data_IF_611727192968
#
_entry.id   IF_611727192968
#
_cell.length_a   1.000
_cell.length_b   1.000
_cell.length_c   1.000
_cell.angle_alpha   90.00
_cell.angle_beta   90.00
_cell.angle_gamma   90.00
#
_symmetry.space_group_name_H-M   'P 1'
#
loop_
_entity.id
_entity.type
_entity.pdbx_description
1 polymer ?
#
# COMPACT_ATOMS: atom_id res chain seq x y z
N UNK A 1 5.64 17.36 22.09
CA UNK A 1 4.39 17.07 22.28
C UNK A 1 4.22 16.04 21.64
N UNK A 2 4.17 14.51 21.64
CA UNK A 2 3.87 13.43 20.57
C UNK A 2 2.68 13.90 19.68
N UNK A 3 3.01 13.48 18.73
CA UNK A 3 1.91 13.79 17.38
C UNK A 3 1.43 12.51 17.35
N UNK A 4 0.29 12.23 18.53
CA UNK A 4 -0.35 10.84 18.94
C UNK A 4 -1.39 10.78 17.66
N UNK A 5 -1.91 9.55 17.30
CA UNK A 5 -2.36 9.66 15.61
C UNK A 5 -4.08 9.85 16.41
N UNK A 6 -4.95 10.55 15.82
CA UNK A 6 -6.15 10.73 16.22
C UNK A 6 -6.73 9.77 16.69
N UNK A 7 -7.62 9.59 18.06
CA UNK A 7 -7.96 8.61 18.84
C UNK A 7 -9.20 7.67 17.61
N UNK A 8 -9.57 8.13 16.57
CA UNK A 8 -10.44 6.98 15.96
C UNK A 8 -9.30 5.97 15.36
N UNK A 9 -7.55 6.98 14.81
CA UNK A 9 -7.33 5.82 13.96
C UNK A 9 -6.75 5.07 14.73
N UNK A 10 -6.17 5.16 16.05
CA UNK A 10 -5.53 4.03 17.04
C UNK A 10 -6.58 3.27 17.14
N UNK A 11 -7.94 3.64 17.46
CA UNK A 11 -8.68 2.59 17.50
C UNK A 11 -9.02 1.55 16.83
N UNK A 12 -9.13 2.37 15.13
CA UNK A 12 -9.09 1.77 14.31
C UNK A 12 -7.84 0.07 13.92
N UNK A 13 -6.82 0.83 14.56
CA UNK A 13 -5.75 -0.21 14.34
C UNK A 13 -5.70 -0.81 15.08
N UNK A 14 -5.94 -0.58 16.49
CA UNK A 14 -6.29 -1.54 17.47
C UNK A 14 -7.23 -3.09 17.62
N UNK A 15 -8.41 -2.28 17.03
CA UNK A 15 -9.58 -3.07 16.53
C UNK A 15 -9.08 -4.32 15.64
N UNK A 16 -8.49 -3.30 14.77
CA UNK A 16 -7.92 -4.95 13.52
C UNK A 16 -7.04 -5.91 13.88
N UNK A 17 -5.80 -5.13 14.76
CA UNK A 17 -4.95 -5.47 15.75
C UNK A 17 -5.62 -6.64 16.54
N UNK A 18 -6.82 -6.98 17.27
CA UNK A 18 -7.33 -7.59 18.41
C UNK A 18 -8.41 -8.43 17.41
N UNK A 19 -8.36 -8.33 16.23
CA UNK A 19 -9.13 -9.48 15.48
C UNK A 19 -8.15 -10.51 14.41
N UNK A 20 -7.14 -10.03 14.65
CA UNK A 20 -6.08 -10.43 13.59
C UNK A 20 -5.85 -12.33 14.70
N UNK A 21 -6.32 -12.63 15.97
CA UNK A 21 -5.78 -13.72 17.18
C UNK A 21 -6.71 -14.62 16.96
N UNK A 22 -8.04 -14.16 16.89
CA UNK A 22 -8.87 -14.90 16.82
C UNK A 22 -9.90 -16.00 15.63
N UNK A 23 -9.83 -16.91 15.05
CA UNK A 23 -10.36 -17.85 14.41
C UNK A 23 -11.34 -17.45 14.31
N UNK A 24 -12.45 -17.18 14.05
CA UNK A 24 -14.05 -16.90 13.50
C UNK A 24 -14.36 -17.77 12.97
N UNK A 25 -14.37 -18.78 13.61
CA UNK A 25 -15.55 -19.99 12.60
C UNK A 25 -16.40 -19.53 11.78
N UNK A 26 -17.19 -17.99 11.88
CA UNK A 26 -18.20 -17.56 11.03
C UNK A 26 -17.67 -16.60 9.45
N UNK A 27 -16.34 -16.68 9.45
CA UNK A 27 -15.66 -16.31 8.36
C UNK A 27 -14.93 -17.38 7.22
N UNK A 28 -15.53 -17.74 7.14
CA UNK A 28 -15.18 -19.19 5.74
C UNK A 28 -13.93 -18.55 4.68
N UNK A 29 -13.97 -17.32 4.94
CA UNK A 29 -12.85 -16.48 3.71
C UNK A 29 -11.32 -16.85 4.56
N UNK A 30 -11.55 -17.02 6.12
CA UNK A 30 -10.17 -17.04 6.55
C UNK A 30 -9.64 -18.74 6.47
N UNK A 31 -10.90 -19.45 6.36
CA UNK A 31 -10.43 -20.92 6.27
C UNK A 31 -9.36 -21.04 4.68
N UNK A 32 -10.13 -20.54 3.51
CA UNK A 32 -9.64 -20.21 2.31
C UNK A 32 -8.41 -19.45 2.57
N UNK A 33 -7.99 -18.52 3.08
CA UNK A 33 -6.46 -17.82 2.91
C UNK A 33 -5.76 -19.14 3.71
N UNK A 34 -6.03 -19.34 4.55
CA UNK A 34 -5.24 -20.39 5.28
C UNK A 34 -5.02 -22.00 4.27
N UNK A 35 -5.97 -22.51 3.86
CA UNK A 35 -5.88 -23.26 2.69
C UNK A 35 -4.65 -22.93 1.34
N UNK A 36 -5.00 -21.64 0.96
CA UNK A 36 -4.27 -20.91 0.21
C UNK A 36 -2.33 -20.60 0.46
N UNK A 37 -2.55 -20.23 2.13
CA UNK A 37 -1.02 -20.34 2.53
C UNK A 37 -0.42 -21.72 2.68
N UNK A 38 -1.14 -22.69 3.02
CA UNK A 38 -0.60 -24.17 3.42
C UNK A 38 -0.47 -24.47 1.84
N UNK A 39 -1.36 -24.78 0.58
CA UNK A 39 -1.08 -25.46 -0.15
C UNK A 39 -0.72 -25.14 -1.11
N UNK A 40 -0.04 -23.80 -1.30
CA UNK A 40 0.31 -22.96 -2.37
C UNK A 40 1.07 -21.62 -1.99
N UNK A 41 0.85 -21.29 -1.09
CA UNK A 41 2.27 -20.29 -0.60
C UNK A 41 3.67 -20.66 -0.13
N UNK A 42 3.56 -21.15 0.76
CA UNK A 42 4.27 -22.01 1.40
C UNK A 42 4.95 -22.52 0.42
N UNK A 43 4.32 -23.82 -0.67
CA UNK A 43 5.17 -24.37 -1.17
C UNK A 43 5.83 -23.70 -2.83
N UNK A 44 5.48 -22.47 -2.87
CA UNK A 44 6.08 -21.34 -3.47
C UNK A 44 7.46 -20.84 -2.75
N UNK A 45 7.60 -20.62 -1.79
CA UNK A 45 8.42 -19.98 -0.91
C UNK A 45 9.77 -21.28 -1.04
N UNK A 46 9.06 -22.63 -0.50
CA UNK A 46 9.93 -23.39 -0.60
C UNK A 46 10.93 -24.05 -2.47
N UNK A 47 10.16 -23.43 -3.33
CA UNK A 47 10.79 -23.34 -4.24
C UNK A 47 11.12 -21.87 -5.07
N UNK A 48 11.80 -21.31 -3.41
CA UNK A 48 11.91 -19.83 -4.04
C UNK A 48 11.80 -18.71 -4.72
N UNK A 49 10.42 -18.82 -5.34
CA UNK A 49 9.58 -17.99 -5.88
C UNK A 49 9.22 -16.78 -5.34
N UNK A 50 9.60 -16.92 -4.02
CA UNK A 50 9.28 -15.65 -3.34
C UNK A 50 10.57 -15.48 -2.12
N UNK A 51 11.03 -14.36 -2.49
CA UNK A 51 12.18 -14.34 -1.17
C UNK A 51 11.56 -14.05 0.40
N UNK A 52 11.64 -14.56 0.99
CA UNK A 52 10.40 -14.71 2.27
C UNK A 52 11.55 -14.15 3.54
N UNK A 53 12.98 -13.60 3.12
CA UNK A 53 13.78 -12.91 3.92
C UNK A 53 13.82 -11.69 4.16
N UNK A 54 13.78 -11.47 2.39
CA UNK A 54 13.67 -9.37 2.10
C UNK A 54 12.42 -9.42 1.29
N UNK A 55 11.22 -9.74 1.54
CA UNK A 55 10.44 -9.33 0.79
C UNK A 55 9.74 -7.96 0.52
N UNK A 56 9.79 -7.72 -0.88
CA UNK A 56 9.04 -6.62 -1.80
C UNK A 56 7.73 -6.86 -1.89
N UNK A 57 6.66 -5.95 -1.16
CA UNK A 57 5.56 -6.64 -1.70
C UNK A 57 4.52 -5.33 -2.17
N UNK A 58 3.64 -5.63 -2.97
CA UNK A 58 2.95 -4.40 -3.39
C UNK A 58 1.55 -4.87 -3.27
N UNK A 59 0.70 -3.69 -2.90
CA UNK A 59 -0.75 -3.78 -2.58
C UNK A 59 -1.63 -2.45 -3.55
N UNK A 60 -2.56 -2.75 -3.72
CA UNK A 60 -3.46 -2.40 -4.12
C UNK A 60 -5.17 -2.49 -4.13
N UNK A 61 -6.22 -1.85 -4.48
CA UNK A 61 -7.49 -2.54 -4.93
C UNK A 61 -7.52 -2.09 -6.43
N UNK A 62 -8.80 -3.33 -6.80
CA UNK A 62 -9.67 -3.04 -8.12
C UNK A 62 -10.79 -3.24 -8.16
N UNK A 63 -11.29 -2.10 -8.79
CA UNK A 63 -13.06 -2.81 -8.78
C UNK A 63 -13.49 -3.65 -9.72
N UNK A 64 -14.30 -4.25 -8.68
CA UNK A 64 -15.71 -5.82 -8.71
C UNK A 64 -17.00 -5.59 -9.09
N UNK A 65 -17.11 -5.09 -10.27
CA UNK A 65 -18.50 -4.46 -10.73
C UNK A 65 -19.02 -6.40 -10.86
N UNK A 66 -20.75 -5.92 -10.22
CA UNK A 66 -21.51 -7.11 -10.13
C UNK A 66 -22.36 -6.64 -11.03
N UNK A 67 -23.37 -8.06 -11.07
CA UNK A 67 -24.47 -7.90 -11.83
C UNK A 67 -26.00 -8.14 -11.19
N UNK A 68 -25.69 -7.63 -10.14
CA UNK A 68 -27.00 -7.80 -8.87
C UNK A 68 -27.48 -7.00 -8.81
N UNK A 69 -29.05 -6.40 -8.62
CA UNK A 69 -30.13 -5.48 -8.29
C UNK A 69 -29.57 -5.11 -7.37
N UNK A 70 -28.96 -3.87 -7.50
CA UNK A 70 -28.60 -2.81 -6.33
C UNK A 70 -30.32 -2.39 -4.99
N UNK A 71 -31.16 -2.69 -6.80
CA UNK A 71 -32.86 -2.30 -5.53
C UNK A 71 -33.18 -2.97 -4.67
N UNK A 72 -32.69 -4.46 -4.83
CA UNK A 72 -32.88 -5.70 -4.38
C UNK A 72 -34.37 -5.68 -4.82
N UNK A 73 -34.91 -7.27 -4.24
CA UNK A 73 -36.04 -7.99 -4.69
C UNK A 73 -37.32 -7.61 -3.35
N UNK A 74 -38.89 -7.04 -3.95
CA UNK A 74 -39.54 -7.15 -2.71
C UNK A 74 -40.09 -8.47 -2.05
N UNK A 75 -39.90 -8.67 -0.66
CA UNK A 75 -40.20 -9.82 -0.30
C UNK A 75 -41.74 -10.18 0.10
N UNK A 76 -42.33 -9.10 0.02
CA UNK A 76 -43.66 -8.96 -0.14
C UNK A 76 -44.45 -7.44 -0.68
N UNK A 77 -45.77 -7.92 -1.70
CA UNK A 77 -46.12 -6.66 -1.97
C UNK A 77 -46.58 -5.53 -1.30
N UNK A 78 -46.78 -5.50 -0.03
CA UNK A 78 -47.44 -4.62 1.03
C UNK A 78 -46.63 -4.77 2.10
N UNK A 79 -44.72 -5.24 1.80
CA UNK A 79 -43.89 -4.63 3.10
C UNK A 79 -42.85 -4.08 2.63
N UNK A 80 -42.43 -3.30 3.24
CA UNK A 80 -41.10 -2.12 2.39
C UNK A 80 -39.71 -3.32 2.49
N UNK A 81 -39.93 -4.30 3.17
CA UNK A 81 -38.56 -5.00 3.50
C UNK A 81 -38.11 -5.68 1.93
N UNK A 82 -37.35 -5.23 1.82
CA UNK A 82 -35.96 -6.37 0.67
C UNK A 82 -35.66 -6.75 0.66
N UNK A 83 -35.34 -8.17 -0.28
CA UNK A 83 -34.03 -9.04 -0.30
C UNK A 83 -33.24 -8.53 -1.23
N UNK A 84 -31.79 -8.76 -0.99
CA UNK A 84 -30.61 -8.36 -1.91
C UNK A 84 -29.88 -9.40 -2.15
N UNK A 85 -29.76 -10.16 -3.23
CA UNK A 85 -28.80 -11.31 -3.70
C UNK A 85 -27.04 -11.09 -3.07
N UNK A 86 -26.85 -9.84 -2.83
CA UNK A 86 -25.47 -9.60 -2.49
C UNK A 86 -25.55 -8.35 -1.63
N UNK A 87 -25.85 -8.99 -0.58
CA UNK A 87 -26.31 -8.05 0.59
C UNK A 87 -25.12 -7.39 1.64
N UNK A 88 -23.90 -7.91 1.12
CA UNK A 88 -22.44 -6.83 1.74
C UNK A 88 -21.71 -6.24 0.25
N UNK A 89 -22.00 -6.17 -0.51
CA UNK A 89 -21.91 -4.99 -1.76
C UNK A 89 -22.51 -3.75 -1.77
N UNK A 90 -21.71 -3.34 -2.21
CA UNK A 90 -22.33 -1.43 -2.08
C UNK A 90 -21.80 -0.52 -3.08
N UNK A 91 -21.95 0.75 -3.04
CA UNK A 91 -21.59 1.43 -3.94
C UNK A 91 -19.79 2.10 -3.87
N UNK A 92 -19.35 2.11 -4.85
CA UNK A 92 -17.97 2.89 -4.88
C UNK A 92 -17.26 3.21 -6.29
N UNK A 93 -16.73 4.00 -6.06
CA UNK A 93 -16.15 4.85 -7.79
C UNK A 93 -14.88 4.16 -7.91
N UNK A 94 -14.93 4.19 -9.34
CA UNK A 94 -14.18 3.17 -10.12
C UNK A 94 -13.70 4.23 -10.69
N UNK A 95 -12.03 5.16 -10.07
CA UNK A 95 -11.37 5.97 -10.86
C UNK A 95 -10.46 5.44 -11.84
N UNK A 96 -10.68 3.97 -12.83
CA UNK A 96 -10.20 4.00 -14.23
C UNK A 96 -11.01 4.52 -14.78
N UNK A 97 -12.45 4.35 -14.85
CA UNK A 97 -13.94 4.47 -15.55
C UNK A 97 -14.28 5.57 -15.46
N UNK A 98 -13.71 6.41 -14.13
CA UNK A 98 -14.80 7.66 -13.56
C UNK A 98 -15.71 7.73 -13.38
N UNK A 99 -16.20 6.41 -13.30
CA UNK A 99 -17.97 6.09 -12.94
C UNK A 99 -18.46 5.71 -11.42
N UNK A 100 -19.34 5.63 -11.00
CA UNK A 100 -20.29 5.04 -9.73
C UNK A 100 -20.13 3.70 -10.07
N UNK A 101 -19.92 2.70 -9.60
CA UNK A 101 -20.31 1.36 -9.56
C UNK A 101 -20.58 0.31 -8.44
N UNK A 102 -21.61 -0.90 -8.32
CA UNK A 102 -22.35 -1.20 -7.72
C UNK A 102 -21.49 -2.34 -7.59
N UNK A 103 -20.99 -3.08 -6.52
CA UNK A 103 -20.34 -4.14 -6.14
C UNK A 103 -19.14 -4.13 -4.86
N UNK A 104 -18.22 -5.02 -5.31
CA UNK A 104 -17.24 -5.23 -4.31
C UNK A 104 -15.80 -4.42 -4.59
N UNK A 105 -14.74 -4.40 -3.64
CA UNK A 105 -13.51 -4.40 -4.21
C UNK A 105 -12.40 -5.25 -3.90
N UNK A 106 -11.72 -5.98 -5.00
CA UNK A 106 -10.68 -6.57 -4.70
C UNK A 106 -9.73 -6.05 -4.50
N UNK A 107 -9.12 -6.42 -3.41
CA UNK A 107 -7.83 -6.05 -2.64
C UNK A 107 -6.62 -6.94 -2.44
N UNK A 108 -5.48 -7.10 -3.13
CA UNK A 108 -4.46 -7.96 -2.89
C UNK A 108 -3.01 -7.25 -2.31
N UNK A 109 -2.71 -8.45 -2.15
CA UNK A 109 -1.30 -8.12 -1.51
C UNK A 109 -0.50 -9.47 -2.66
N UNK A 110 0.66 -8.61 -3.47
CA UNK A 110 1.40 -9.32 -4.53
C UNK A 110 2.95 -9.08 -4.42
N UNK A 111 3.71 -10.07 -4.64
CA UNK A 111 5.41 -10.11 -4.87
C UNK A 111 5.40 -10.68 -6.16
N UNK A 112 6.82 -9.56 -6.89
CA UNK A 112 7.52 -9.89 -7.88
C UNK A 112 7.94 -10.96 -7.93
N UNK A 113 8.32 -12.54 -8.36
CA UNK A 113 9.65 -13.26 -8.42
C UNK A 113 10.40 -12.58 -10.22
N UNK A 114 11.91 -11.74 -9.21
CA UNK A 114 12.94 -11.95 -10.34
C UNK A 114 13.45 -12.89 -11.05
N UNK A 115 13.37 -13.98 -10.37
CA UNK A 115 13.87 -15.43 -10.55
C UNK A 115 13.15 -15.94 -12.19
N UNK A 116 11.54 -15.94 -12.25
CA UNK A 116 10.78 -16.66 -12.95
C UNK A 116 10.47 -15.06 -14.06
N UNK A 117 10.85 -14.13 -13.42
CA UNK A 117 9.70 -12.56 -13.93
C UNK A 117 8.20 -12.74 -13.49
N UNK A 118 7.66 -13.37 -12.96
CA UNK A 118 6.52 -13.68 -12.97
C UNK A 118 5.80 -13.34 -11.28
N UNK A 119 4.50 -12.38 -11.39
CA UNK A 119 4.14 -11.62 -10.53
C UNK A 119 3.21 -12.71 -9.78
N UNK A 120 3.14 -13.01 -8.48
CA UNK A 120 2.57 -13.87 -7.60
C UNK A 120 1.69 -13.44 -6.69
N UNK A 121 0.26 -13.26 -6.33
CA UNK A 121 -0.59 -13.40 -5.35
C UNK A 121 -0.18 -13.85 -4.18
N UNK A 122 -0.21 -13.26 -2.89
CA UNK A 122 0.76 -13.70 -1.64
C UNK A 122 -0.72 -13.62 -0.80
N UNK A 123 -1.74 -12.64 -1.00
CA UNK A 123 -3.31 -12.58 -0.25
C UNK A 123 -4.25 -11.70 -0.69
N UNK A 124 -5.46 -11.96 -0.25
CA UNK A 124 -6.20 -10.71 -0.90
C UNK A 124 -8.05 -10.53 -0.27
N UNK A 125 -8.11 -9.86 -0.34
CA UNK A 125 -9.44 -10.10 0.37
C UNK A 125 -10.72 -8.90 -0.57
N UNK A 126 -11.92 -9.87 -0.08
CA UNK A 126 -13.00 -9.36 -1.13
C UNK A 126 -13.96 -8.05 -0.25
N UNK A 127 -13.88 -6.65 -0.18
CA UNK A 127 -14.27 -5.66 0.48
C UNK A 127 -15.42 -5.70 -0.08
N UNK A 128 -16.60 -4.54 0.38
CA UNK A 128 -17.89 -3.64 0.28
C UNK A 128 -16.90 -2.79 -1.02
N UNK A 129 -17.42 -2.51 -2.05
CA UNK A 129 -17.08 -0.92 -2.91
C UNK A 129 -16.92 0.39 -2.09
N UNK A 130 -17.55 0.41 -1.04
CA UNK A 130 -17.45 1.73 -0.32
C UNK A 130 -16.33 1.94 1.03
N UNK A 131 -15.50 0.94 0.53
CA UNK A 131 -14.44 0.40 1.97
C UNK A 131 -13.45 0.66 0.76
N UNK A 132 -12.75 2.22 1.52
CA UNK A 132 -11.39 2.77 0.66
C UNK A 132 -10.14 1.50 0.85
N UNK A 133 -9.47 1.32 -0.25
CA UNK A 133 -8.31 0.59 0.01
C UNK A 133 -7.39 0.74 0.88
N UNK A 134 -6.84 1.91 1.43
CA UNK A 134 -6.19 2.46 2.64
C UNK A 134 -6.63 2.13 3.85
N UNK A 135 -7.86 1.62 4.09
CA UNK A 135 -8.86 1.02 5.32
C UNK A 135 -8.33 -0.81 5.30
N UNK A 136 -8.57 -1.04 3.73
CA UNK A 136 -8.70 -2.44 3.91
C UNK A 136 -6.69 -2.78 3.79
N UNK A 137 -5.95 -1.89 3.98
CA UNK A 137 -4.69 -2.00 3.92
C UNK A 137 -4.47 -2.99 4.94
N UNK A 138 -5.20 -2.51 6.26
CA UNK A 138 -4.64 -2.66 7.95
C UNK A 138 -5.07 -4.17 8.15
N UNK A 139 -6.57 -4.92 7.93
CA UNK A 139 -6.99 -5.99 8.06
C UNK A 139 -6.14 -7.17 7.53
N UNK A 140 -5.85 -6.75 5.76
CA UNK A 140 -5.20 -7.36 4.89
C UNK A 140 -3.70 -7.87 5.51
N UNK A 141 -2.76 -6.76 5.76
CA UNK A 141 -1.96 -6.84 6.50
C UNK A 141 -1.51 -7.59 7.41
N UNK A 142 -2.68 -7.66 8.38
CA UNK A 142 -2.51 -7.86 9.78
C UNK A 142 -2.36 -9.25 9.77
N UNK A 143 -3.43 -9.44 8.70
CA UNK A 143 -3.98 -11.44 8.47
C UNK A 143 -3.16 -12.31 7.84
N UNK A 144 -2.70 -11.64 6.71
CA UNK A 144 -1.08 -11.88 5.69
C UNK A 144 0.01 -12.61 6.48
N UNK A 145 0.62 -11.50 7.55
CA UNK A 145 1.72 -11.56 9.02
C UNK A 145 0.96 -12.85 9.44
N UNK A 146 0.18 -12.89 10.07
CA UNK A 146 -0.32 -14.02 10.84
C UNK A 146 -0.78 -15.28 10.00
N UNK A 147 -1.10 -15.54 9.18
CA UNK A 147 -0.61 -16.67 8.29
C UNK A 147 0.79 -16.71 7.93
N UNK A 148 1.03 -15.88 7.32
CA UNK A 148 2.59 -16.60 6.93
C UNK A 148 3.93 -15.81 7.81
N UNK A 149 4.18 -15.88 9.12
CA UNK A 149 5.05 -15.37 9.60
C UNK A 149 6.43 -15.58 9.56
N UNK A 150 6.90 -16.59 8.68
CA UNK A 150 8.26 -16.70 7.68
C UNK A 150 8.56 -15.72 6.49
N UNK A 151 7.44 -15.47 6.15
CA UNK A 151 7.91 -14.13 5.27
C UNK A 151 8.25 -12.69 6.07
N UNK A 152 9.43 -12.33 6.06
CA UNK A 152 9.76 -10.71 6.35
C UNK A 152 9.83 -9.79 5.38
N UNK A 153 8.65 -8.66 5.17
CA UNK A 153 8.49 -8.08 4.70
C UNK A 153 9.68 -6.59 4.98
N UNK A 154 10.45 -5.85 3.73
CA UNK A 154 11.81 -5.40 3.81
C UNK A 154 10.68 -4.33 3.74
N UNK A 155 10.17 -4.78 2.20
CA UNK A 155 9.63 -3.10 1.53
C UNK A 155 8.13 -3.27 0.94
N UNK A 156 7.17 -2.34 1.05
CA UNK A 156 5.60 -2.17 0.92
C UNK A 156 5.88 -0.98 -0.21
N UNK A 157 5.15 -1.56 -1.21
CA UNK A 157 4.95 -0.34 -2.46
C UNK A 157 3.73 0.04 -2.26
N UNK A 158 3.10 1.01 -2.38
CA UNK A 158 1.95 1.04 -3.05
C UNK A 158 1.77 2.78 -3.60
N UNK A 159 0.91 2.90 -4.43
CA UNK A 159 0.35 4.47 -4.74
C UNK A 159 -0.28 5.87 -3.91
N UNK A 160 -0.31 6.49 -4.34
CA UNK A 160 -0.80 7.82 -3.28
C UNK A 160 -1.30 7.78 -2.79
N UNK A 161 -2.77 7.09 -2.82
CA UNK A 161 -4.16 6.74 -1.85
C UNK A 161 -3.76 5.72 -0.47
N UNK A 162 -2.55 5.56 -0.70
CA UNK A 162 -1.40 5.02 0.80
C UNK A 162 -1.02 6.26 1.54
N UNK A 163 -0.60 6.91 1.00
CA UNK A 163 0.02 8.26 1.63
C UNK A 163 -0.82 9.03 2.67
N UNK A 164 -0.91 7.94 4.09
CA UNK A 164 -1.34 8.51 5.23
C UNK A 164 -0.77 8.42 6.50
N UNK A 165 -0.53 9.13 7.25
CA UNK A 165 0.22 8.77 8.54
C UNK A 165 -0.02 8.03 9.15
N UNK A 166 -1.30 6.89 9.12
CA UNK A 166 -1.56 5.60 9.63
C UNK A 166 -0.84 4.40 9.13
N UNK A 167 -0.37 4.94 7.28
CA UNK A 167 0.06 3.52 6.67
C UNK A 167 1.55 3.82 7.19
N UNK A 168 2.29 4.90 7.28
CA UNK A 168 3.54 4.91 7.64
C UNK A 168 3.92 4.66 9.24
N UNK A 169 3.11 4.65 10.18
CA UNK A 169 3.35 4.63 11.36
C UNK A 169 3.19 3.27 11.67
N UNK A 170 2.29 2.35 10.92
CA UNK A 170 2.27 0.87 10.79
C UNK A 170 3.71 0.41 10.37
N UNK A 171 3.92 0.78 9.30
CA UNK A 171 5.29 0.50 8.45
C UNK A 171 6.45 0.52 9.47
N UNK A 172 6.28 1.38 10.70
CA UNK A 172 7.86 1.89 11.38
C UNK A 172 7.50 0.81 12.45
N UNK A 173 5.77 0.38 12.88
CA UNK A 173 5.90 -0.54 13.70
C UNK A 173 6.41 -1.68 13.96
N UNK A 174 6.00 -1.99 12.42
CA UNK A 174 6.02 -3.56 11.65
C UNK A 174 7.86 -3.58 11.39
N UNK A 175 8.83 -2.73 11.43
CA UNK A 175 9.77 -2.42 10.56
C UNK A 175 9.93 -2.72 9.23
N UNK A 176 8.92 -1.96 8.42
CA UNK A 176 8.85 -2.20 6.69
C UNK A 176 8.65 -0.94 6.14
N UNK A 177 9.68 -0.88 5.69
CA UNK A 177 9.99 0.67 4.78
C UNK A 177 8.85 0.50 4.00
N UNK A 178 8.46 1.81 3.95
CA UNK A 178 7.23 2.07 2.72
C UNK A 178 8.13 2.82 1.59
N UNK A 179 7.22 2.22 0.29
CA UNK A 179 7.98 2.57 -0.70
C UNK A 179 6.28 3.60 -1.12
N UNK A 180 5.71 4.36 -0.55
CA UNK A 180 4.75 5.31 -1.44
C UNK A 180 4.74 6.14 -1.82
N UNK A 181 3.95 6.46 -3.14
CA UNK A 181 3.65 8.16 -3.88
C UNK A 181 2.91 8.66 -2.78
N UNK A 182 3.75 10.22 -3.11
CA UNK A 182 3.06 11.20 -2.71
C UNK A 182 1.90 11.61 -2.71
N UNK A 183 0.45 11.71 -2.16
CA UNK A 183 -0.40 12.18 -2.35
C UNK A 183 -0.29 13.81 -2.75
N UNK A 184 -0.87 15.03 -3.42
CA UNK A 184 0.02 16.18 -3.95
C UNK A 184 -0.91 16.92 -2.88
N UNK A 185 -2.33 16.26 -2.58
CA UNK A 185 -3.41 16.60 -1.51
C UNK A 185 -2.90 16.70 0.26
N UNK A 186 -1.76 15.84 0.42
CA UNK A 186 -1.09 15.48 1.86
C UNK A 186 0.33 16.23 1.54
N UNK A 187 0.18 17.37 1.08
CA UNK A 187 1.54 18.73 1.35
C UNK A 187 1.76 18.93 2.36
N UNK A 188 1.92 18.18 3.22
CA UNK A 188 2.68 18.63 4.82
C UNK A 188 2.92 20.24 4.51
N UNK A 189 3.61 20.59 5.86
CA UNK A 189 4.59 21.99 5.66
C UNK A 189 4.44 22.56 4.29
N UNK A 190 4.18 23.41 3.64
CA UNK A 190 4.95 23.68 2.29
C UNK A 190 6.31 25.11 3.28
N UNK A 191 6.61 25.46 4.15
CA UNK A 191 7.34 26.05 4.44
C UNK A 191 8.32 25.09 6.16
N UNK A 192 9.43 25.02 6.18
CA UNK A 192 10.04 24.52 7.33
C UNK A 192 10.31 26.72 7.74
N UNK A 193 10.86 27.36 7.17
CA UNK A 193 10.59 28.38 8.10
C UNK A 193 10.48 29.67 6.91
N UNK A 194 10.59 30.99 7.69
CA UNK A 194 10.56 31.81 6.17
C UNK A 194 11.56 32.05 5.65
N UNK A 195 12.60 31.27 5.28
CA UNK A 195 14.01 31.35 4.48
C UNK A 195 13.55 29.66 3.61
N UNK A 196 13.14 28.92 4.16
CA UNK A 196 13.33 27.85 3.76
C UNK A 196 11.48 26.77 3.08
N UNK A 197 11.55 26.74 2.27
CA UNK A 197 10.27 26.57 1.39
C UNK A 197 10.15 24.78 1.21
N UNK A 198 9.32 23.49 0.79
CA UNK A 198 9.47 22.40 0.19
C UNK A 198 8.89 22.67 -0.90
N UNK A 199 9.03 21.56 -1.91
CA UNK A 199 8.87 21.53 -3.52
C UNK A 199 7.88 20.50 -3.42
N UNK A 200 6.92 19.97 -3.96
CA UNK A 200 6.31 18.83 -4.56
C UNK A 200 6.75 17.63 -4.03
N UNK A 201 8.14 17.08 -4.30
CA UNK A 201 8.75 15.89 -3.99
C UNK A 201 9.40 16.35 -2.67
N UNK A 202 9.20 17.16 -1.79
CA UNK A 202 9.47 17.50 -0.45
C UNK A 202 10.64 17.79 -0.17
N UNK A 203 11.37 17.88 -0.73
CA UNK A 203 12.77 18.43 -0.92
C UNK A 203 12.97 20.17 -0.40
N UNK A 204 13.84 20.10 0.76
CA UNK A 204 13.87 21.98 1.00
C UNK A 204 14.09 23.18 0.09
N UNK A 205 13.75 23.55 -0.45
CA UNK A 205 14.59 24.68 -1.16
C UNK A 205 14.59 25.91 -0.19
N UNK A 206 16.36 26.18 -0.72
CA UNK A 206 16.45 27.51 -0.47
C UNK A 206 15.95 28.91 -0.30
N UNK A 207 16.32 30.03 -0.07
CA UNK A 207 15.68 31.48 0.02
C UNK A 207 16.41 31.66 -1.35
N UNK A 208 17.06 31.11 -2.08
CA UNK A 208 17.75 31.56 -3.80
C UNK A 208 16.92 30.45 -4.51
N UNK A 209 15.48 29.61 -3.90
CA UNK A 209 15.08 29.08 -5.02
C UNK A 209 16.23 27.60 -5.59
N UNK A 210 16.95 27.27 -4.85
CA UNK A 210 17.94 25.94 -5.44
C UNK A 210 17.52 24.53 -4.45
N UNK A 211 16.78 23.84 -4.69
CA UNK A 211 16.93 22.81 -3.77
C UNK A 211 17.67 22.40 -3.22
N UNK A 212 17.87 21.97 -1.95
CA UNK A 212 18.99 21.65 -1.28
C UNK A 212 19.15 20.09 -1.65
N UNK A 213 20.78 20.11 -1.20
CA UNK A 213 21.52 18.56 -1.26
C UNK A 213 20.80 17.75 0.00
N UNK A 214 20.70 16.72 -0.14
CA UNK A 214 20.69 15.58 0.47
C UNK A 214 21.95 15.24 1.36
N UNK A 215 22.01 15.12 2.59
CA UNK A 215 23.25 14.97 3.32
C UNK A 215 23.20 14.32 4.44
N UNK A 216 22.18 13.05 4.21
CA UNK A 216 22.56 12.17 5.12
C UNK A 216 21.00 11.65 6.17
N UNK A 217 21.14 10.66 6.71
CA UNK A 217 19.93 10.17 7.67
C UNK A 217 20.37 9.89 9.08
N UNK A 218 19.56 10.16 10.24
CA UNK A 218 20.58 10.13 11.41
C UNK A 218 19.26 8.96 12.18
N UNK A 219 19.74 8.05 12.25
CA UNK A 219 18.92 6.86 13.19
C UNK A 219 18.51 7.14 13.81
N UNK A 220 19.55 7.77 15.30
CA UNK A 220 18.91 7.89 16.93
C UNK A 220 18.15 9.28 17.00
N UNK A 221 18.22 10.30 16.14
CA UNK A 221 17.17 11.52 16.02
C UNK A 221 15.96 11.05 15.02
N UNK A 222 16.09 10.44 14.42
CA UNK A 222 14.76 10.16 13.64
C UNK A 222 14.51 11.20 12.09
N UNK A 223 15.76 11.29 11.87
CA UNK A 223 15.88 12.99 10.46
C UNK A 223 16.93 12.74 9.79
N UNK A 224 16.29 13.47 8.64
CA UNK A 224 16.72 13.19 7.50
C UNK A 224 17.33 14.89 7.15
N UNK A 225 18.68 15.14 6.79
CA UNK A 225 19.81 16.40 6.65
C UNK A 225 19.89 16.69 5.69
N UNK A 226 20.05 17.68 5.08
CA UNK A 226 19.61 18.42 3.58
C UNK A 226 21.14 19.48 4.14
N UNK A 227 21.64 19.81 3.32
CA UNK A 227 22.55 21.40 3.26
C UNK A 227 22.89 22.34 2.00
N UNK A 228 23.26 23.11 2.13
CA UNK A 228 23.50 24.22 1.13
C UNK A 228 23.68 23.99 -0.15
N UNK A 229 22.93 23.91 -1.77
CA UNK A 229 23.57 23.46 -2.84
C UNK A 229 24.44 23.63 -2.89
N UNK A 230 25.09 25.13 -2.76
CA UNK A 230 26.21 25.93 -3.01
C UNK A 230 27.79 24.67 -2.36
N UNK A 231 27.24 24.84 -1.38
CA UNK A 231 28.83 24.20 -0.85
C UNK A 231 28.56 22.97 -0.46
N UNK A 232 27.86 22.18 -1.40
CA UNK A 232 28.08 20.81 -1.45
C UNK A 232 28.55 20.59 -3.17
N UNK A 233 28.84 21.99 -3.82
CA UNK A 233 29.02 21.81 -5.46
C UNK A 233 28.10 21.65 -6.15
N UNK A 234 26.67 21.41 -5.68
CA UNK A 234 25.28 20.61 -6.56
C UNK A 234 25.60 22.55 -7.92
N UNK A 235 25.61 23.47 -7.29
CA UNK A 235 25.64 24.83 -7.83
C UNK A 235 26.78 25.27 -7.80
N UNK A 236 27.05 25.89 -8.97
CA UNK A 236 28.37 26.64 -9.03
C UNK A 236 28.11 28.20 -8.42
N UNK A 237 27.28 29.02 -8.94
CA UNK A 237 26.51 30.06 -7.95
C UNK A 237 26.11 29.63 -6.78
N UNK A 238 25.75 31.01 -5.83
CA UNK A 238 24.63 31.26 -5.09
C UNK A 238 24.24 32.91 -4.73
N UNK A 239 23.12 32.94 -5.88
CA UNK A 239 22.02 34.03 -5.79
C UNK A 239 21.63 34.73 -4.72
N UNK A 240 22.02 34.28 -3.25
CA UNK A 240 21.55 34.91 -1.97
C UNK A 240 22.02 36.52 -1.94
N UNK A 241 21.25 36.49 -1.73
CA UNK A 241 21.57 38.47 -1.48
C UNK A 241 22.25 38.91 -0.51
N UNK A 242 21.60 38.28 0.51
CA UNK A 242 21.93 37.81 2.28
C UNK A 242 23.12 36.78 2.58
N UNK A 243 24.42 36.42 3.26
CA UNK A 243 24.84 35.22 3.81
C UNK A 243 23.61 34.66 4.74
N UNK A 244 23.02 33.47 3.98
CA UNK A 244 21.96 32.83 5.12
C UNK A 244 22.56 31.63 5.69
N UNK A 245 23.86 32.03 6.08
CA UNK A 245 24.91 31.18 6.49
C UNK A 245 26.26 31.37 7.21
N UNK A 246 26.55 32.27 8.48
CA UNK A 246 28.00 32.11 8.69
C UNK A 246 29.46 31.33 8.74
N UNK A 247 28.30 29.68 8.68
CA UNK A 247 29.42 28.40 8.67
C UNK A 247 30.09 28.33 7.31
N UNK A 248 31.13 28.16 7.27
CA UNK A 248 31.91 27.77 6.08
C UNK A 248 30.99 26.48 5.37
N UNK A 249 30.41 25.92 6.33
CA UNK A 249 29.82 24.25 5.76
C UNK A 249 28.26 24.80 5.41
N UNK A 250 27.96 25.74 5.24
CA UNK A 250 26.45 25.90 4.94
C UNK A 250 25.48 26.01 5.38
N UNK A 251 24.36 26.59 5.25
CA UNK A 251 22.55 26.56 5.59
C UNK A 251 22.43 24.85 5.89
N UNK A 252 21.98 24.40 6.84
CA UNK A 252 21.44 22.89 7.28
C UNK A 252 20.22 23.03 7.56
N UNK A 253 19.37 22.17 7.22
CA UNK A 253 18.21 22.25 7.26
C UNK A 253 18.08 20.79 7.36
N UNK A 254 16.76 20.42 8.85
CA UNK A 254 16.56 18.87 9.18
C UNK A 254 15.09 18.79 8.50
N UNK A 255 14.85 17.30 8.45
CA UNK A 255 13.48 16.77 8.37
C UNK A 255 12.95 15.67 9.38
N UNK A 256 12.33 16.31 9.78
CA UNK A 256 12.16 15.00 11.11
C UNK A 256 10.38 14.23 10.68
N UNK A 257 10.91 13.05 10.84
CA UNK A 257 10.04 11.88 10.99
C UNK A 257 8.82 12.33 12.11
N UNK A 258 8.84 12.63 13.47
CA UNK A 258 7.81 13.76 13.85
C UNK A 258 7.05 14.89 13.71
N UNK A 259 7.94 15.16 12.51
CA UNK A 259 6.93 16.64 11.84
C UNK A 259 6.03 16.03 10.39
N UNK A 260 6.75 14.84 9.90
CA UNK A 260 6.09 14.32 9.13
C UNK A 260 6.15 12.94 9.02
N UNK A 261 5.43 12.12 9.03
CA UNK A 261 6.23 10.46 9.07
C UNK A 261 6.62 9.73 7.76
N UNK A 262 6.52 10.15 6.66
CA UNK A 262 6.85 10.24 5.51
C UNK A 262 8.58 10.56 5.85
N UNK A 263 9.11 10.89 6.28
CA UNK A 263 10.43 10.88 6.93
C UNK A 263 10.88 10.00 8.10
N UNK A 264 10.28 8.88 8.03
CA UNK A 264 10.70 7.79 8.97
C UNK A 264 11.82 6.75 8.87
N UNK A 265 11.72 6.52 7.23
CA UNK A 265 12.70 5.82 6.73
C UNK A 265 14.00 6.52 6.49
N UNK A 266 15.49 6.18 6.08
CA UNK A 266 16.20 6.43 5.50
C UNK A 266 16.48 6.54 4.15
N UNK A 267 14.93 6.15 3.27
CA UNK A 267 14.86 6.42 1.80
C UNK A 267 14.58 7.13 1.51
N UNK A 268 15.24 8.18 0.62
CA UNK A 268 14.20 9.43 0.25
C UNK A 268 13.62 9.36 -1.03
N UNK A 269 12.38 9.47 -0.41
CA UNK A 269 11.22 9.72 -2.03
C UNK A 269 11.81 10.11 -3.55
N UNK A 270 11.69 9.51 -4.21
CA UNK A 270 11.83 10.05 -6.07
C UNK A 270 13.92 9.79 -5.91
N UNK A 271 14.57 9.35 -5.16
CA UNK A 271 15.91 9.15 -5.32
C UNK A 271 15.77 7.80 -6.14
N UNK A 272 17.35 7.59 -6.66
CA UNK A 272 17.49 6.20 -7.96
C UNK A 272 17.23 5.12 -6.75
N UNK A 273 17.52 4.79 -5.54
CA UNK A 273 17.12 3.64 -4.61
C UNK A 273 16.02 3.65 -4.77
N UNK A 274 14.78 4.50 -4.07
CA UNK A 274 13.53 4.33 -4.05
C UNK A 274 12.52 3.95 -5.44
N UNK A 275 12.64 5.14 -6.52
CA UNK A 275 12.58 4.50 -8.12
C UNK A 275 12.68 2.90 -8.25
N UNK A 276 13.74 2.39 -8.26
CA UNK A 276 14.21 1.08 -8.34
C UNK A 276 13.18 -0.39 -7.76
N UNK A 277 12.84 0.22 -6.20
CA UNK A 277 11.90 -0.74 -5.69
C UNK A 277 10.33 -0.14 -5.85
N UNK A 278 10.17 0.93 -6.38
CA UNK A 278 9.21 1.61 -6.55
C UNK A 278 8.73 0.61 -7.30
N UNK A 279 8.91 0.37 -8.49
CA UNK A 279 8.79 -0.62 -10.09
C UNK A 279 8.14 -1.62 -9.85
N UNK A 280 7.93 -2.31 -8.32
CA UNK A 280 7.69 -3.34 -8.19
C UNK A 280 6.28 -3.14 -7.41
N UNK A 281 5.74 -1.60 -7.67
CA UNK A 281 4.22 -1.36 -7.18
C UNK A 281 3.40 -1.73 -8.64
N UNK A 282 4.05 -2.41 -9.80
CA UNK A 282 3.20 -2.66 -10.92
C UNK A 282 2.81 -4.46 -10.97
N UNK A 283 3.49 -4.72 -10.21
CA UNK A 283 3.58 -6.12 -9.81
C UNK A 283 2.11 -6.54 -9.59
N UNK A 284 1.26 -5.77 -8.70
CA UNK A 284 -0.14 -5.89 -8.02
C UNK A 284 -1.01 -5.84 -9.17
N UNK A 285 -0.92 -4.48 -10.17
CA UNK A 285 -1.76 -4.47 -11.35
C UNK A 285 -1.53 -5.36 -12.07
N UNK A 286 -0.51 -6.16 -12.03
CA UNK A 286 -0.24 -7.26 -13.08
C UNK A 286 -1.64 -8.65 -12.92
N UNK A 287 -1.14 -8.85 -11.69
CA UNK A 287 -1.90 -9.43 -10.76
C UNK A 287 -3.47 -9.32 -10.69
N UNK A 288 -3.70 -8.70 -10.18
CA UNK A 288 -5.17 -7.77 -10.79
C UNK A 288 -5.56 -8.06 -11.65
N UNK A 289 -4.74 -7.71 -13.08
CA UNK A 289 -5.43 -7.71 -13.92
C UNK A 289 -5.67 -9.19 -14.63
N UNK A 290 -4.50 -10.20 -14.32
CA UNK A 290 -4.66 -11.43 -14.69
C UNK A 290 -6.05 -12.53 -14.00
N UNK A 291 -6.33 -11.60 -12.25
CA UNK A 291 -7.52 -12.14 -11.94
C UNK A 291 -8.93 -11.69 -12.14
N UNK A 292 -8.99 -10.65 -12.61
CA UNK A 292 -9.92 -9.83 -13.26
C UNK A 292 -10.73 -10.43 -14.19
N UNK A 293 -9.34 -10.10 -15.55
CA UNK A 293 -9.46 -9.84 -17.14
C UNK A 293 -9.61 -11.35 -17.17
N UNK A 294 -8.30 -11.72 -17.48
CA UNK A 294 -7.67 -13.39 -18.08
C UNK A 294 -8.26 -14.62 -17.42
N UNK A 295 -8.35 -14.75 -15.52
CA UNK A 295 -9.47 -15.59 -15.46
C UNK A 295 -11.03 -15.63 -15.40
N UNK A 296 -11.37 -14.13 -15.83
CA UNK A 296 -12.37 -13.80 -16.15
C UNK A 296 -13.68 -13.68 -14.61
N UNK A 297 -13.00 -13.15 -13.43
CA UNK A 297 -13.48 -13.07 -12.27
C UNK A 297 -14.27 -12.07 -12.39
N UNK A 298 -14.41 -11.03 -12.95
CA UNK A 298 -15.20 -9.69 -13.07
C UNK A 298 -16.43 -10.42 -14.04
N UNK A 299 -16.21 -10.98 -14.98
CA UNK A 299 -16.80 -11.47 -15.91
C UNK A 299 -18.01 -13.07 -15.35
N UNK A 300 -18.04 -13.14 -14.27
CA UNK A 300 -18.54 -14.13 -13.48
C UNK A 300 -20.03 -13.65 -12.89
N UNK A 301 -21.09 -14.41 -13.35
CA UNK A 301 -22.00 -14.33 -13.14
C UNK A 301 -22.86 -14.55 -11.37
N UNK A 302 -21.65 -14.14 -10.55
CA UNK A 302 -21.76 -14.57 -9.09
C UNK A 302 -22.74 -13.72 -8.42
N UNK A 303 -23.46 -14.17 -7.14
CA UNK A 303 -23.55 -13.40 -6.08
C UNK A 303 -23.05 -13.88 -4.41
N UNK A 304 -22.63 -13.22 -3.82
CA UNK A 304 -21.56 -12.75 -2.31
C UNK A 304 -20.68 -12.64 -2.41
N UNK A 305 -20.01 -12.10 -1.78
CA UNK A 305 -18.29 -12.06 -1.67
C UNK A 305 -17.86 -13.47 -0.88
N UNK A 306 -18.28 -14.32 -0.40
CA UNK A 306 -18.35 -15.66 -0.19
C UNK A 306 -17.67 -16.29 -1.92
N UNK A 307 -18.64 -16.04 -2.70
CA UNK A 307 -18.45 -16.85 -3.95
C UNK A 307 -17.33 -15.95 -4.93
N UNK A 308 -17.14 -15.02 -4.55
CA UNK A 308 -16.06 -13.83 -5.52
C UNK A 308 -14.81 -14.53 -4.95
N UNK A 309 -14.45 -14.44 -3.41
CA UNK A 309 -13.64 -14.73 -2.35
C UNK A 309 -13.03 -16.46 -3.14
N UNK A 310 -13.94 -17.26 -3.26
CA UNK A 310 -13.72 -18.36 -3.78
C UNK A 310 -12.81 -19.10 -4.93
N UNK A 311 -13.60 -17.80 -6.24
CA UNK A 311 -12.84 -17.99 -7.58
C UNK A 311 -11.95 -17.19 -7.42
N UNK A 312 -11.79 -16.35 -6.89
CA UNK A 312 -10.44 -15.22 -6.91
C UNK A 312 -9.11 -16.27 -6.38
N UNK A 313 -9.64 -16.82 -4.99
CA UNK A 313 -8.36 -17.94 -4.81
C UNK A 313 -8.38 -19.02 -5.55
N UNK A 314 -8.60 -19.70 -6.67
CA UNK A 314 -8.94 -20.79 -8.19
C UNK A 314 -8.19 -19.94 -8.91
N UNK A 315 -8.21 -18.85 -9.33
CA UNK A 315 -7.33 -17.69 -9.92
C UNK A 315 -5.87 -17.62 -9.25
N UNK A 316 -5.85 -17.08 -7.81
CA UNK A 316 -4.94 -16.85 -7.37
C UNK A 316 -3.39 -18.70 -7.45
N UNK A 317 -4.64 -19.65 -6.92
CA UNK A 317 -4.21 -20.35 -7.44
C UNK A 317 -3.51 -20.63 -8.42
N UNK A 318 -4.20 -21.03 -9.85
CA UNK A 318 -3.66 -20.87 -10.99
C UNK A 318 -2.42 -20.22 -11.31
N UNK A 319 -2.76 -18.96 -11.05
CA UNK A 319 -1.18 -18.26 -11.48
C UNK A 319 0.05 -18.82 -10.48
N UNK A 320 0.02 -19.17 -9.16
CA UNK A 320 1.02 -20.12 -8.82
C UNK A 320 1.46 -21.29 -9.29
N UNK A 321 0.36 -22.29 -9.46
CA UNK A 321 0.79 -23.35 -10.71
C UNK A 321 1.50 -23.40 -11.82
N UNK A 322 0.88 -21.87 -12.76
CA UNK A 322 1.40 -21.77 -14.43
C UNK A 322 3.15 -21.38 -13.91
N UNK A 323 3.41 -20.80 -12.30
CA UNK A 323 4.69 -20.13 -11.73
C UNK A 323 5.64 -21.79 -11.82
N UNK A 324 4.90 -22.93 -11.12
CA UNK A 324 5.55 -24.11 -10.52
C UNK A 324 6.29 -24.88 -12.01
N UNK A 325 4.75 -24.83 -12.99
CA UNK A 325 5.21 -25.43 -14.22
C UNK A 325 6.69 -24.36 -14.76
N UNK A 326 6.33 -23.40 -14.65
CA UNK A 326 7.60 -22.31 -15.34
C UNK A 326 8.90 -23.04 -14.82
N UNK A 327 9.37 -22.89 -13.29
CA UNK A 327 10.50 -23.30 -12.72
C UNK A 327 10.72 -24.59 -12.74
N UNK A 328 9.88 -25.49 -13.34
CA UNK A 328 10.41 -27.25 -13.57
C UNK A 328 10.90 -27.35 -14.74
N UNK A 329 11.09 -25.88 -15.93
CA UNK A 329 11.94 -26.19 -16.94
C UNK A 329 12.96 -25.76 -17.24
#
# INVERSE_FOLDING_TARGET
>A
MDNVPSGKTMQLMQHYLDLVGTPDPDRPELILQELFTQLVLLPSIDRELIDADQAIISLDGSSLHIHSDHRGHPVDEQDSMRRYSDPHADWGWDSHEEKIYFGYSFFSISAYSSNLSIDLPLFFTINPASQHDSVSLFPALAQFRSLCPSIKIKHLCADSAFDNKATFLLCKNWNITPVIDQNPRNTGKKRINDDITINEQGTPVCQAGYEMTYDGYCPSRNRHKYRCPHKTKKVDHCDCQDQCSKSPYGRTVYRKGSDDPRYLSELVYQSEKWKAIYKNRTSNERVNNRVLNNYHVEKMNMHTDARYTFFTMLACINIHLDAWIKASK
#
